data_IF_372339972029
#
_entry.id   IF_372339972029
#
_cell.length_a   1.000
_cell.length_b   1.000
_cell.length_c   1.000
_cell.angle_alpha   90.00
_cell.angle_beta   90.00
_cell.angle_gamma   90.00
#
_symmetry.space_group_name_H-M   'P 1'
#
loop_
_entity.id
_entity.type
_entity.pdbx_description
1 polymer ?
#
# COMPACT_ATOMS: atom_id res chain seq x y z
N UNK A 1 -0.62 1.18 4.14
CA UNK A 1 -0.33 0.91 5.89
C UNK A 1 -1.17 1.48 6.78
N UNK A 2 -1.49 2.14 6.68
CA UNK A 2 -2.80 3.45 7.99
C UNK A 2 -4.21 2.70 7.54
N UNK A 3 -4.16 1.40 9.15
CA UNK A 3 -6.04 1.01 8.84
C UNK A 3 -7.14 2.29 8.58
N UNK A 4 -6.68 3.23 9.00
CA UNK A 4 -8.15 4.23 8.81
C UNK A 4 -8.28 4.93 8.01
N UNK A 5 -6.89 5.09 7.42
CA UNK A 5 -6.76 5.61 5.47
C UNK A 5 -7.33 4.72 5.26
N UNK A 6 -7.11 3.43 4.76
CA UNK A 6 -7.49 2.28 3.85
C UNK A 6 -8.93 1.72 4.06
N UNK A 7 -9.37 2.06 5.53
CA UNK A 7 -11.09 1.57 5.50
C UNK A 7 -11.87 3.15 4.85
N UNK A 8 -11.48 4.57 5.45
CA UNK A 8 -11.84 5.46 4.63
C UNK A 8 -11.70 5.74 3.22
N UNK A 9 -11.16 5.18 2.66
CA UNK A 9 -10.91 5.16 1.36
C UNK A 9 -11.92 3.40 0.53
N UNK A 10 -11.68 2.60 0.98
CA UNK A 10 -11.89 1.30 0.64
C UNK A 10 -13.31 1.10 1.06
N UNK A 11 -13.59 1.13 2.29
CA UNK A 11 -14.97 0.82 3.06
C UNK A 11 -14.72 -0.28 3.79
N UNK A 12 -13.45 -0.94 3.52
CA UNK A 12 -13.08 -2.22 4.47
C UNK A 12 -11.59 -2.18 4.96
N UNK A 13 -11.96 -3.14 6.37
CA UNK A 13 -10.20 -3.16 6.86
C UNK A 13 -9.40 -3.35 5.57
N UNK A 14 -7.86 -3.26 5.96
CA UNK A 14 -6.68 -3.77 5.26
C UNK A 14 -5.97 -4.49 5.85
N UNK A 15 -6.48 -5.87 7.06
CA UNK A 15 -6.25 -7.09 8.03
C UNK A 15 -5.36 -8.08 6.93
N UNK A 16 -6.92 -8.10 5.72
CA UNK A 16 -6.32 -9.74 4.46
C UNK A 16 -5.13 -8.96 4.02
N UNK A 17 -5.23 -7.74 3.66
CA UNK A 17 -4.10 -7.35 2.89
C UNK A 17 -2.55 -7.57 3.55
N UNK A 18 -2.52 -7.45 4.60
CA UNK A 18 -1.47 -7.44 5.49
C UNK A 18 -0.94 -8.70 5.29
N UNK A 19 -2.03 -9.98 5.83
CA UNK A 19 -1.95 -11.46 5.84
C UNK A 19 -1.46 -12.07 4.75
N UNK A 20 -1.75 -11.55 3.44
CA UNK A 20 -1.33 -11.66 2.31
C UNK A 20 0.16 -11.27 1.76
N UNK A 21 0.14 -9.95 2.37
CA UNK A 21 1.69 -9.52 2.43
C UNK A 21 2.70 -10.24 3.30
N UNK A 22 2.21 -10.95 4.12
CA UNK A 22 3.70 -11.25 5.22
C UNK A 22 3.80 -12.89 4.50
N UNK A 23 2.47 -13.45 4.09
CA UNK A 23 2.47 -15.01 3.42
C UNK A 23 3.30 -14.75 1.93
N UNK A 24 2.94 -13.78 1.33
CA UNK A 24 4.08 -13.81 0.68
C UNK A 24 5.84 -13.14 0.79
N UNK A 25 5.79 -12.94 1.86
CA UNK A 25 7.45 -12.55 2.48
C UNK A 25 7.65 -13.70 2.87
N UNK A 26 7.26 -14.69 3.61
CA UNK A 26 7.34 -16.01 4.21
C UNK A 26 7.48 -16.93 3.20
N UNK A 27 7.80 -16.69 1.84
CA UNK A 27 7.97 -17.35 0.96
C UNK A 27 9.06 -16.99 0.25
N UNK A 28 9.70 -16.34 0.76
CA UNK A 28 10.76 -15.29 -0.22
C UNK A 28 10.50 -14.63 -0.87
N UNK A 29 8.33 -13.95 -1.77
CA UNK A 29 8.31 -14.11 -3.12
C UNK A 29 8.44 -12.66 -3.34
N UNK A 30 9.39 -11.83 -2.51
CA UNK A 30 8.72 -10.09 -2.69
C UNK A 30 9.32 -9.32 -3.67
N UNK A 31 10.30 -10.41 -4.16
CA UNK A 31 10.87 -10.11 -5.21
C UNK A 31 9.81 -10.21 -6.92
N UNK A 32 9.38 -10.91 -6.97
CA UNK A 32 8.20 -11.57 -7.72
C UNK A 32 6.80 -10.30 -8.11
N UNK A 33 6.37 -9.25 -6.68
CA UNK A 33 5.88 -8.55 -6.77
C UNK A 33 6.31 -7.18 -7.34
N UNK A 34 5.40 -6.31 -7.88
CA UNK A 34 5.41 -4.63 -7.66
C UNK A 34 4.29 -3.97 -7.20
N UNK A 35 4.55 -3.48 -5.93
CA UNK A 35 3.83 -2.77 -4.63
C UNK A 35 3.35 -1.62 -5.35
N UNK A 36 1.96 -1.43 -5.79
CA UNK A 36 1.52 -0.10 -5.88
C UNK A 36 1.08 0.80 -4.81
N UNK A 37 1.16 2.25 -4.79
CA UNK A 37 1.47 3.08 -3.56
C UNK A 37 0.84 4.59 -4.25
N UNK A 38 -0.52 4.85 -3.96
CA UNK A 38 -1.30 5.76 -4.83
C UNK A 38 -1.12 6.92 -3.88
N UNK A 39 -0.87 8.13 -4.53
CA UNK A 39 -1.31 9.64 -3.55
C UNK A 39 -2.97 9.77 -4.63
N UNK A 40 -3.73 9.47 -2.83
CA UNK A 40 -5.34 9.76 -3.21
C UNK A 40 -5.55 10.59 -3.02
N UNK A 41 -6.09 12.13 -3.51
CA UNK A 41 -6.76 13.23 -3.14
C UNK A 41 -7.98 13.14 -1.84
N UNK A 42 -7.37 13.87 -0.73
CA UNK A 42 -8.27 13.75 0.69
C UNK A 42 -8.28 12.25 1.25
N UNK A 43 -7.36 11.53 1.24
CA UNK A 43 -7.29 10.28 1.91
C UNK A 43 -6.04 10.27 2.65
N UNK A 44 -4.84 10.55 1.52
CA UNK A 44 -3.51 10.74 2.57
C UNK A 44 -2.56 11.05 1.80
N UNK A 45 -1.87 11.41 2.05
CA UNK A 45 -0.26 12.63 1.76
C UNK A 45 0.92 11.61 1.42
N UNK A 46 1.70 12.57 0.89
CA UNK A 46 3.20 12.15 1.04
C UNK A 46 4.08 11.45 2.25
N UNK A 47 3.57 12.36 3.12
CA UNK A 47 3.88 11.51 4.32
C UNK A 47 3.27 10.01 4.69
N UNK A 48 1.91 9.91 4.37
CA UNK A 48 1.86 8.69 4.52
C UNK A 48 1.87 7.77 3.54
N UNK A 49 2.03 8.28 2.54
CA UNK A 49 2.80 7.39 1.41
C UNK A 49 4.29 6.45 1.35
N UNK A 50 5.20 7.16 2.41
CA UNK A 50 6.30 6.98 2.87
C UNK A 50 6.33 6.16 3.68
N UNK A 51 5.54 6.43 4.94
CA UNK A 51 5.18 5.71 6.10
C UNK A 51 4.97 4.38 5.53
N UNK A 52 3.81 4.06 4.48
CA UNK A 52 3.35 2.74 3.92
C UNK A 52 4.38 1.90 3.10
N UNK A 53 5.49 2.42 2.21
CA UNK A 53 6.77 2.69 1.51
C UNK A 53 7.34 1.73 2.56
N UNK A 54 8.15 1.96 3.77
CA UNK A 54 8.61 1.73 4.69
C UNK A 54 8.69 0.89 5.23
N UNK A 55 7.04 1.14 5.70
CA UNK A 55 6.36 -0.59 6.08
C UNK A 55 6.58 -1.62 5.46
N UNK A 56 6.38 -1.50 3.94
CA UNK A 56 6.73 -2.66 3.34
C UNK A 56 8.06 -2.67 3.08
N UNK A 57 8.80 -1.77 2.78
CA UNK A 57 10.61 -2.31 2.71
C UNK A 57 10.99 -3.17 4.50
N UNK A 58 10.23 -2.81 5.15
CA UNK A 58 10.86 -3.64 6.19
C UNK A 58 10.20 -5.50 6.33
N UNK A 59 9.14 -5.22 5.37
CA UNK A 59 8.90 -7.08 4.89
C UNK A 59 9.50 -7.53 4.00
N UNK A 60 10.31 -6.55 3.44
CA UNK A 60 11.52 -7.26 2.10
C UNK A 60 10.95 -6.96 0.56
N UNK A 61 10.45 -6.33 0.90
CA UNK A 61 9.71 -5.39 -0.86
C UNK A 61 10.42 -4.40 -0.96
N UNK A 62 10.90 -4.63 -2.41
CA UNK A 62 11.67 -3.69 -3.04
C UNK A 62 11.58 -3.05 -4.44
N UNK A 63 10.21 -3.64 -4.71
CA UNK A 63 9.99 -2.85 -5.99
C UNK A 63 8.43 -2.05 -6.14
N UNK A 64 8.39 -0.29 -6.20
CA UNK A 64 7.46 -0.07 -5.51
C UNK A 64 7.29 0.98 -6.80
N UNK A 65 6.09 1.18 -7.05
CA UNK A 65 4.91 1.80 -7.99
C UNK A 65 4.18 3.28 -7.19
N UNK A 66 5.31 4.24 -7.15
CA UNK A 66 4.35 5.38 -6.46
C UNK A 66 3.52 6.06 -7.87
N UNK A 67 2.29 6.40 -7.68
CA UNK A 67 1.35 6.98 -8.70
C UNK A 67 0.82 7.69 -7.98
N UNK A 68 0.05 8.78 -8.72
CA UNK A 68 -0.71 9.94 -8.12
C UNK A 68 -2.23 9.45 -9.08
N UNK A 69 -3.37 9.19 -7.91
CA UNK A 69 -4.32 8.52 -8.46
C UNK A 69 -5.60 9.85 -9.24
N UNK A 70 -5.70 9.74 -10.49
CA UNK A 70 -6.75 10.46 -11.33
C UNK A 70 -7.66 10.29 -10.74
N UNK A 71 -8.99 11.25 -10.11
CA UNK A 71 -10.67 11.14 -10.21
C UNK A 71 -10.84 11.32 -11.59
N UNK A 72 -11.64 10.71 -12.49
CA UNK A 72 -12.09 11.37 -13.75
C UNK A 72 -13.43 11.30 -13.37
N UNK A 73 -14.18 12.70 -13.83
CA UNK A 73 -15.15 13.00 -13.47
C UNK A 73 -15.83 12.69 -14.73
N UNK A 74 -16.90 11.91 -14.81
CA UNK A 74 -17.66 11.49 -15.52
C UNK A 74 -18.68 12.49 -16.24
#
# INVERSE_FOLDING_TARGET
MNPDIYRSYTGQSNDLVLDNLCLIADFGRQHDCIVRIPLIPNYNTDTDREASRKALEALGFNRFDLFTYQIRKH
#
